data_IF_354530957016
#
_entry.id   IF_354530957016
#
_cell.length_a   1.000
_cell.length_b   1.000
_cell.length_c   1.000
_cell.angle_alpha   90.00
_cell.angle_beta   90.00
_cell.angle_gamma   90.00
#
_symmetry.space_group_name_H-M   'P 1'
#
loop_
_entity.id
_entity.type
_entity.pdbx_description
1 polymer ?
#
# COMPACT_ATOMS: atom_id res chain seq x y z
N UNK A 1 -16.11 4.63 -19.58
CA UNK A 1 -17.66 4.10 -18.65
C UNK A 1 -16.99 3.77 -17.08
N UNK A 2 -15.65 3.10 -17.39
CA UNK A 2 -15.18 2.96 -15.88
C UNK A 2 -15.28 4.00 -14.57
N UNK A 3 -14.96 5.08 -15.09
CA UNK A 3 -14.71 6.67 -14.59
C UNK A 3 -16.29 6.94 -14.24
N UNK A 4 -16.84 6.57 -14.64
CA UNK A 4 -18.53 7.36 -14.73
C UNK A 4 -19.05 6.30 -13.54
N UNK A 5 -18.89 5.16 -13.99
CA UNK A 5 -19.89 3.98 -13.28
C UNK A 5 -19.26 4.33 -11.31
N UNK A 6 -17.09 4.45 -11.31
CA UNK A 6 -16.83 4.80 -9.99
C UNK A 6 -17.51 6.19 -9.43
N UNK A 7 -18.01 7.45 -10.25
CA UNK A 7 -18.58 8.56 -9.89
C UNK A 7 -19.72 8.29 -9.20
N UNK A 8 -20.78 8.03 -9.86
CA UNK A 8 -22.36 7.50 -9.58
C UNK A 8 -22.03 6.62 -8.34
N UNK A 9 -21.96 5.40 -8.67
CA UNK A 9 -21.44 4.48 -7.66
C UNK A 9 -21.08 5.10 -5.87
N UNK A 10 -20.25 5.93 -5.83
CA UNK A 10 -19.45 6.95 -4.66
C UNK A 10 -21.00 8.50 -4.73
N UNK A 11 -21.44 8.55 -5.17
CA UNK A 11 -22.08 9.73 -4.55
C UNK A 11 -23.47 9.20 -3.97
N UNK A 12 -23.72 7.41 -4.57
CA UNK A 12 -24.78 6.85 -3.93
C UNK A 12 -24.90 5.92 -2.80
N UNK A 13 -23.65 5.64 -2.84
CA UNK A 13 -22.92 4.40 -1.76
C UNK A 13 -22.53 5.51 -0.32
N UNK A 14 -22.17 6.97 -0.94
CA UNK A 14 -21.59 7.69 0.61
C UNK A 14 -22.53 8.62 0.55
N UNK A 15 -23.58 8.74 -0.21
CA UNK A 15 -24.85 9.97 -0.11
C UNK A 15 -24.20 11.08 -0.14
N UNK A 16 -22.96 11.77 -1.20
CA UNK A 16 -22.42 12.65 -1.46
C UNK A 16 -23.57 13.47 -1.99
N UNK A 17 -22.86 15.05 -1.93
CA UNK A 17 -23.99 15.89 -2.07
C UNK A 17 -22.81 17.20 -2.90
N UNK A 18 -23.45 18.40 -3.58
CA UNK A 18 -23.01 19.28 -3.80
C UNK A 18 -22.26 20.01 -2.55
N UNK A 19 -23.02 19.94 -1.45
CA UNK A 19 -23.00 20.70 0.09
C UNK A 19 -21.35 20.22 0.46
N UNK A 20 -20.95 18.61 0.43
CA UNK A 20 -19.79 18.41 0.74
C UNK A 20 -18.71 19.35 0.66
N UNK A 21 -17.65 18.51 1.41
CA UNK A 21 -16.21 19.33 1.27
C UNK A 21 -15.40 17.89 1.11
N UNK A 22 -14.44 17.52 0.15
CA UNK A 22 -13.63 16.88 -0.19
C UNK A 22 -12.00 17.24 -0.42
N UNK A 23 -10.78 16.27 0.52
CA UNK A 23 -9.95 16.66 0.10
C UNK A 23 -9.15 16.26 -0.76
N UNK A 24 -8.42 16.56 -1.78
CA UNK A 24 -7.35 16.56 -2.89
C UNK A 24 -5.64 15.92 -2.21
N UNK A 25 -5.36 14.50 -1.27
CA UNK A 25 -4.91 14.02 -0.87
C UNK A 25 -3.21 13.50 -1.77
N UNK A 26 -4.21 12.11 -2.61
CA UNK A 26 -3.69 10.98 -3.23
C UNK A 26 -2.29 11.64 -4.51
N UNK A 27 -1.39 11.98 -4.55
CA UNK A 27 -0.53 12.53 -5.51
C UNK A 27 -0.86 12.41 -6.98
N UNK A 28 -0.81 12.70 -7.70
CA UNK A 28 -1.13 12.42 -9.03
C UNK A 28 -0.80 11.46 -9.86
N UNK A 29 0.21 10.79 -9.20
CA UNK A 29 1.13 9.60 -10.12
C UNK A 29 0.16 8.18 -9.42
N UNK A 30 -0.81 8.39 -8.40
CA UNK A 30 -1.74 7.25 -7.94
C UNK A 30 -3.38 7.63 -8.47
N UNK A 31 -4.30 6.65 -8.85
CA UNK A 31 -5.34 6.21 -9.73
C UNK A 31 -6.39 6.93 -8.44
N UNK A 32 -5.79 6.75 -6.84
CA UNK A 32 -7.26 7.78 -5.87
C UNK A 32 -6.76 9.50 -5.99
N UNK A 33 -6.10 9.50 -6.92
CA UNK A 33 -6.29 11.28 -7.38
C UNK A 33 -7.40 11.38 -7.71
N UNK A 34 -7.70 10.39 -9.01
CA UNK A 34 -8.47 10.59 -9.60
C UNK A 34 -10.01 10.49 -9.23
N UNK A 35 -10.56 9.42 -8.14
CA UNK A 35 -11.36 9.09 -7.12
C UNK A 35 -11.59 10.53 -6.71
N UNK A 36 -10.45 10.56 -5.60
CA UNK A 36 -10.94 12.37 -5.13
C UNK A 36 -11.45 13.32 -5.66
N UNK A 37 -11.37 13.77 -7.32
CA UNK A 37 -11.37 14.49 -8.37
C UNK A 37 -12.51 14.63 -8.58
N UNK A 38 -13.25 13.61 -9.21
CA UNK A 38 -13.53 13.05 -10.31
C UNK A 38 -15.12 13.28 -9.73
N UNK A 39 -15.76 12.12 -8.77
CA UNK A 39 -16.80 12.17 -8.31
C UNK A 39 -16.91 13.70 -6.99
N UNK A 40 -16.20 14.38 -6.92
CA UNK A 40 -16.34 15.85 -6.07
C UNK A 40 -17.00 16.73 -7.33
N UNK A 41 -16.20 16.66 -8.36
CA UNK A 41 -16.19 17.85 -9.49
C UNK A 41 -17.93 17.42 -9.81
N UNK A 42 -18.01 16.01 -10.07
CA UNK A 42 -19.74 16.02 -11.21
C UNK A 42 -20.45 16.03 -10.05
N UNK A 43 -20.51 16.14 -9.17
CA UNK A 43 -21.71 16.41 -7.80
C UNK A 43 -22.32 17.86 -7.54
N UNK A 44 -20.38 18.70 -7.94
CA UNK A 44 -20.31 20.50 -7.78
C UNK A 44 -20.12 20.20 -6.17
N UNK A 45 -19.77 19.39 -5.75
CA UNK A 45 -18.94 19.55 -4.31
C UNK A 45 -17.77 20.29 -4.32
N UNK A 46 -17.05 21.04 -3.11
CA UNK A 46 -16.16 21.59 -2.64
C UNK A 46 -14.81 20.63 -2.79
N UNK A 47 -13.69 21.31 -3.65
CA UNK A 47 -12.42 19.90 -3.55
C UNK A 47 -11.50 20.94 -2.96
N UNK A 48 -10.54 20.46 -1.76
CA UNK A 48 -10.18 21.17 -1.01
C UNK A 48 -8.15 20.31 -1.70
N UNK A 49 -7.67 20.90 -2.10
CA UNK A 49 -6.36 20.46 -2.43
C UNK A 49 -5.53 20.63 -1.46
N UNK A 50 -4.61 20.25 -1.01
CA UNK A 50 -3.76 19.73 0.15
C UNK A 50 -2.54 20.09 -0.24
N UNK A 51 -1.78 20.97 0.71
CA UNK A 51 -0.23 21.70 0.28
C UNK A 51 0.68 20.50 0.84
N UNK A 52 1.39 20.25 0.23
CA UNK A 52 2.65 19.40 0.42
C UNK A 52 3.48 19.82 2.05
N UNK A 53 3.65 20.97 2.52
CA UNK A 53 3.96 21.46 3.73
C UNK A 53 3.07 20.88 5.13
N UNK A 54 1.90 20.20 4.59
CA UNK A 54 0.66 19.56 5.74
C UNK A 54 0.65 18.46 5.36
N UNK A 55 1.02 17.27 4.69
CA UNK A 55 0.27 16.36 3.78
C UNK A 55 0.80 15.41 4.79
N UNK A 56 2.18 15.61 4.98
CA UNK A 56 2.85 14.52 5.87
C UNK A 56 2.56 14.56 7.51
N UNK A 57 2.28 15.67 7.69
CA UNK A 57 1.86 16.11 9.07
C UNK A 57 0.57 15.36 9.74
N UNK A 58 -0.14 15.12 10.22
CA UNK A 58 -0.96 14.38 10.74
C UNK A 58 -1.91 15.06 11.93
N UNK A 59 -1.37 15.78 12.53
CA UNK A 59 -2.11 17.16 13.46
C UNK A 59 -2.82 18.35 12.81
N UNK A 60 -1.86 18.70 11.64
CA UNK A 60 -2.19 20.01 10.91
C UNK A 60 -2.97 19.76 9.78
N UNK A 61 -2.93 18.35 9.08
CA UNK A 61 -3.65 17.60 8.24
C UNK A 61 -5.44 17.86 9.08
N UNK A 62 -5.25 17.61 10.60
CA UNK A 62 -6.81 16.78 10.96
C UNK A 62 -7.11 18.75 10.96
N UNK A 63 -6.32 19.68 11.77
CA UNK A 63 -6.45 21.00 11.82
C UNK A 63 -6.97 21.64 10.89
N UNK A 64 -6.67 21.41 9.48
CA UNK A 64 -7.09 21.81 7.88
C UNK A 64 -8.76 21.48 7.82
N UNK A 65 -8.64 19.96 8.13
CA UNK A 65 -9.96 19.46 7.68
C UNK A 65 -11.13 20.20 8.58
N UNK A 66 -10.74 20.13 10.12
CA UNK A 66 -11.58 21.35 10.82
C UNK A 66 -12.18 22.61 10.39
N UNK A 67 -10.93 23.63 10.34
CA UNK A 67 -10.80 24.40 9.95
C UNK A 67 -11.73 24.83 9.06
N UNK A 68 -11.62 23.84 8.34
CA UNK A 68 -12.22 24.34 6.29
C UNK A 68 -13.57 23.37 6.62
N UNK A 69 -13.91 22.86 7.37
CA UNK A 69 -15.09 21.75 7.33
C UNK A 69 -15.34 20.69 6.24
N UNK A 70 -14.06 20.34 6.19
CA UNK A 70 -13.69 18.89 5.29
C UNK A 70 -14.93 17.91 6.04
N UNK A 71 -15.48 17.13 4.93
CA UNK A 71 -16.64 16.34 5.20
C UNK A 71 -16.48 15.13 5.04
N UNK A 72 -15.70 14.82 3.84
CA UNK A 72 -15.75 13.36 3.24
C UNK A 72 -14.02 13.22 2.63
N UNK A 73 -13.05 12.25 2.89
CA UNK A 73 -11.95 12.55 2.42
C UNK A 73 -11.39 10.70 2.41
N UNK A 74 -10.64 10.79 1.71
CA UNK A 74 -9.48 9.60 1.37
C UNK A 74 -8.22 9.74 1.85
N UNK A 75 -7.61 8.49 2.80
CA UNK A 75 -6.51 8.57 2.95
C UNK A 75 -5.93 7.18 3.02
N UNK A 76 -4.61 6.91 2.79
CA UNK A 76 -4.00 5.98 2.04
C UNK A 76 -3.76 4.99 4.02
N UNK A 77 -4.33 4.18 3.78
CA UNK A 77 -4.18 3.14 5.18
C UNK A 77 -3.19 3.47 6.48
N UNK A 78 -1.95 4.03 6.17
CA UNK A 78 -1.35 3.93 7.40
C UNK A 78 -1.58 5.15 7.95
N UNK A 79 -1.68 6.39 6.94
CA UNK A 79 -1.97 7.40 7.74
C UNK A 79 -3.65 7.66 8.15
N UNK A 80 -4.19 6.72 7.51
CA UNK A 80 -5.50 6.76 8.08
C UNK A 80 -5.49 6.29 9.72
N UNK A 81 -5.04 5.15 9.98
CA UNK A 81 -4.23 4.57 10.83
C UNK A 81 -4.10 5.43 12.35
N UNK A 82 -3.15 6.24 11.94
CA UNK A 82 -2.65 7.37 12.65
C UNK A 82 -3.87 8.86 13.00
N UNK A 83 -4.47 9.19 11.94
CA UNK A 83 -5.72 9.91 11.72
C UNK A 83 -6.68 9.79 12.78
N UNK A 84 -6.77 8.26 12.71
CA UNK A 84 -8.20 7.77 13.41
C UNK A 84 -7.69 8.16 15.36
N UNK A 85 -6.23 8.20 15.64
CA UNK A 85 -6.29 8.41 17.02
C UNK A 85 -6.43 9.88 17.32
N UNK A 86 -6.78 10.84 16.60
CA UNK A 86 -7.06 12.15 16.32
C UNK A 86 -8.38 12.21 16.30
N UNK A 87 -8.69 12.99 17.38
CA UNK A 87 -10.56 13.70 17.21
C UNK A 87 -10.47 14.54 15.86
N UNK A 88 -12.00 14.30 14.82
CA UNK A 88 -12.25 15.25 14.10
C UNK A 88 -13.51 15.52 14.48
N UNK A 89 -14.42 16.53 14.52
CA UNK A 89 -15.76 17.11 14.57
C UNK A 89 -16.53 17.34 12.97
N UNK A 90 -15.16 17.42 11.86
CA UNK A 90 -15.94 18.06 10.59
C UNK A 90 -16.54 16.79 9.73
N UNK A 91 -15.57 15.84 9.41
CA UNK A 91 -15.49 14.68 9.14
C UNK A 91 -17.11 13.84 9.36
N UNK A 92 -17.65 13.73 7.81
CA UNK A 92 -18.63 12.73 8.41
C UNK A 92 -18.43 11.02 7.90
N UNK A 93 -17.20 11.20 6.99
CA UNK A 93 -16.40 10.00 6.56
C UNK A 93 -15.05 10.07 6.17
N UNK A 94 -14.24 9.06 6.57
CA UNK A 94 -12.86 8.45 6.06
C UNK A 94 -13.14 7.75 5.51
N UNK A 95 -12.62 7.72 4.10
CA UNK A 95 -12.09 6.61 2.98
C UNK A 95 -10.83 6.24 3.20
N UNK A 96 -10.58 4.77 3.66
CA UNK A 96 -9.18 4.26 3.73
C UNK A 96 -9.18 3.14 2.41
N UNK A 97 -7.63 3.21 2.36
CA UNK A 97 -7.43 2.05 0.70
C UNK A 97 -6.23 2.06 0.58
N UNK A 98 -5.43 1.34 -0.34
CA UNK A 98 -4.14 1.52 -0.81
C UNK A 98 -3.72 0.21 0.33
N UNK A 99 -3.52 -0.15 1.39
CA UNK A 99 -3.04 -1.36 1.57
C UNK A 99 -4.03 -1.92 2.98
N UNK A 100 -3.87 -3.13 3.65
CA UNK A 100 -3.90 -3.98 4.52
C UNK A 100 -4.56 -2.78 5.58
N UNK A 101 -5.96 -2.99 5.83
CA UNK A 101 -6.35 -1.99 7.58
C UNK A 101 -5.66 -3.00 8.52
N UNK A 102 -5.67 -2.63 9.23
CA UNK A 102 -4.42 -3.21 10.80
C UNK A 102 -5.43 -3.13 11.77
N UNK A 103 -6.01 -1.94 11.57
CA UNK A 103 -6.53 -1.11 12.92
C UNK A 103 -7.55 0.10 12.60
N UNK A 104 -8.71 -0.27 13.13
CA UNK A 104 -9.42 0.99 13.29
C UNK A 104 -10.09 1.57 14.89
N UNK A 105 -10.40 2.83 15.23
CA UNK A 105 -10.42 3.52 16.42
C UNK A 105 -11.65 3.80 16.20
N UNK A 106 -12.85 3.28 17.19
CA UNK A 106 -14.39 4.40 16.87
C UNK A 106 -13.96 5.57 16.86
N UNK A 107 -14.98 6.20 15.77
CA UNK A 107 -15.04 7.71 15.71
C UNK A 107 -16.63 8.18 15.41
N UNK A 108 -16.61 9.34 15.89
CA UNK A 108 -17.74 10.11 15.28
C UNK A 108 -18.57 10.22 13.98
N UNK A 109 -17.59 9.88 13.00
CA UNK A 109 -17.55 9.37 11.74
C UNK A 109 -17.57 8.48 11.14
N UNK A 110 -17.82 8.23 9.98
CA UNK A 110 -18.15 6.60 9.51
C UNK A 110 -16.61 6.23 8.73
N UNK A 111 -15.86 5.14 8.82
CA UNK A 111 -14.54 4.80 8.34
C UNK A 111 -15.31 3.58 7.48
N UNK A 112 -14.43 3.79 5.94
CA UNK A 112 -14.64 3.06 5.04
C UNK A 112 -13.78 2.29 4.41
N UNK A 113 -13.28 0.79 4.33
CA UNK A 113 -12.32 0.58 3.62
C UNK A 113 -12.66 -0.13 2.39
N UNK A 114 -11.67 0.23 1.51
CA UNK A 114 -12.02 0.29 -0.04
C UNK A 114 -11.17 -0.33 -0.52
N UNK A 115 -10.77 -1.06 -1.64
CA UNK A 115 -9.51 -1.67 -2.16
C UNK A 115 -10.23 -2.09 -3.49
N UNK A 116 -8.96 -2.05 -4.17
CA UNK A 116 -9.41 -1.92 -6.09
C UNK A 116 -7.83 -1.57 -6.58
N UNK A 117 -7.69 -2.71 -7.21
CA UNK A 117 -6.90 -2.55 -8.11
C UNK A 117 -6.83 -1.48 -9.37
N UNK A 118 -5.52 -0.58 -9.76
CA UNK A 118 -5.89 0.29 -11.03
C UNK A 118 -6.50 -0.23 -12.28
N UNK A 119 -6.22 -1.64 -12.39
CA UNK A 119 -6.50 -2.44 -13.53
C UNK A 119 -8.46 -2.50 -13.16
N UNK A 120 -9.29 -2.28 -12.27
CA UNK A 120 -10.48 -2.14 -12.21
C UNK A 120 -10.91 -0.76 -11.44
N UNK A 121 -10.09 0.30 -12.07
CA UNK A 121 -10.77 1.95 -12.04
C UNK A 121 -10.93 2.28 -10.24
N UNK A 122 -9.52 2.13 -9.35
CA UNK A 122 -9.39 2.54 -7.76
C UNK A 122 -9.53 1.67 -6.86
N UNK A 123 -11.64 1.23 -7.14
CA UNK A 123 -12.47 0.64 -5.81
C UNK A 123 -12.72 -0.58 -6.58
N UNK A 124 -12.79 -1.40 -6.46
CA UNK A 124 -13.98 -3.06 -6.63
C UNK A 124 -14.38 -3.00 -5.97
N UNK A 125 -14.04 -3.01 -4.28
CA UNK A 125 -14.88 -3.59 -3.30
C UNK A 125 -15.12 -2.70 -1.99
N UNK A 126 -16.33 -2.20 -1.12
CA UNK A 126 -15.90 -1.04 -0.69
C UNK A 126 -16.78 -1.53 1.36
N UNK A 127 -16.38 -1.41 1.76
CA UNK A 127 -17.56 -1.99 3.19
C UNK A 127 -16.85 -1.04 4.63
N UNK A 128 -18.14 -0.34 5.27
CA UNK A 128 -18.41 0.01 6.78
C UNK A 128 -17.61 -0.86 7.01
N UNK A 129 -16.61 -0.18 8.05
CA UNK A 129 -15.62 -0.89 9.32
C UNK A 129 -16.75 -0.77 10.63
N UNK A 130 -16.76 -1.66 11.30
CA UNK A 130 -17.03 -1.39 12.65
C UNK A 130 -16.01 -1.71 13.56
N UNK A 131 -15.19 -0.69 14.62
CA UNK A 131 -13.78 -0.76 15.03
C UNK A 131 -14.35 -1.90 16.49
N UNK A 132 -15.56 -2.79 16.62
CA UNK A 132 -15.59 -3.54 17.56
C UNK A 132 -15.70 -4.70 17.14
N UNK A 133 -15.72 -5.21 15.85
CA UNK A 133 -15.32 -6.58 15.49
C UNK A 133 -14.22 -7.05 14.59
N UNK A 134 -13.60 -8.21 15.30
CA UNK A 134 -12.26 -8.52 15.02
C UNK A 134 -12.05 -8.67 13.36
N UNK A 135 -12.91 -7.99 12.30
CA UNK A 135 -12.34 -8.56 11.13
C UNK A 135 -12.60 -6.79 10.37
N UNK A 136 -11.44 -6.98 10.15
CA UNK A 136 -11.58 -5.59 9.16
C UNK A 136 -11.37 -5.67 7.76
N UNK A 137 -12.65 -6.16 6.96
CA UNK A 137 -12.88 -6.49 5.69
C UNK A 137 -13.04 -5.86 4.64
N UNK A 138 -12.60 -5.66 3.60
CA UNK A 138 -12.02 -4.86 1.96
C UNK A 138 -14.13 -5.36 1.57
N UNK A 139 -14.73 -5.18 2.33
CA UNK A 139 -16.14 -4.85 1.97
C UNK A 139 -16.64 -6.34 0.65
N UNK A 140 -17.52 -5.71 0.40
CA UNK A 140 -18.15 -6.36 -0.81
C UNK A 140 -18.01 -5.22 -2.17
N UNK A 141 -18.38 -6.40 -3.30
CA UNK A 141 -18.52 -5.26 -4.66
C UNK A 141 -19.08 -4.13 -4.68
N UNK A 142 -18.86 -3.19 -5.58
CA UNK A 142 -19.29 -1.98 -5.65
C UNK A 142 -20.14 -1.90 -6.64
N UNK A 143 -20.98 -1.13 -6.84
CA UNK A 143 -22.36 -0.96 -8.18
C UNK A 143 -21.49 -1.63 -9.67
N UNK A 144 -22.43 -2.32 -10.20
CA UNK A 144 -21.97 -2.88 -11.53
C UNK A 144 -20.20 -3.82 -11.53
N UNK A 145 -19.84 -4.00 -10.12
CA UNK A 145 -19.01 -5.26 -9.78
C UNK A 145 -19.25 -6.30 -9.50
N UNK A 146 -18.56 -7.44 -10.39
CA UNK A 146 -18.72 -8.68 -10.08
C UNK A 146 -17.35 -9.23 -8.96
N UNK A 147 -17.12 -9.28 -8.07
CA UNK A 147 -16.14 -9.84 -7.54
C UNK A 147 -16.13 -11.83 -7.01
N UNK A 148 -15.12 -12.38 -7.62
CA UNK A 148 -15.41 -14.00 -7.26
C UNK A 148 -14.14 -14.39 -6.73
N UNK A 149 -14.03 -15.16 -5.97
CA UNK A 149 -13.27 -16.04 -4.93
C UNK A 149 -12.89 -17.54 -5.96
N UNK A 150 -11.90 -17.55 -6.32
CA UNK A 150 -11.71 -18.22 -7.33
C UNK A 150 -10.52 -19.28 -6.79
N UNK A 151 -10.43 -20.70 -6.82
CA UNK A 151 -9.70 -21.62 -6.16
C UNK A 151 -8.68 -22.17 -7.90
N UNK A 152 -8.09 -23.45 -7.63
CA UNK A 152 -7.62 -23.43 -9.23
C UNK A 152 -8.51 -24.66 -10.01
N UNK A 153 -8.62 -23.90 -11.17
CA UNK A 153 -9.46 -24.08 -12.46
C UNK A 153 -10.80 -23.37 -12.42
N UNK A 154 -10.35 -22.02 -11.63
CA UNK A 154 -11.84 -21.34 -10.89
C UNK A 154 -12.96 -21.42 -10.88
N UNK A 155 -13.31 -22.69 -9.96
CA UNK A 155 -13.92 -22.93 -9.02
C UNK A 155 -14.09 -21.87 -8.24
N UNK A 156 -15.85 -21.45 -7.99
CA UNK A 156 -16.07 -20.59 -6.93
C UNK A 156 -15.53 -21.06 -5.17
N UNK A 157 -14.89 -20.28 -4.61
CA UNK A 157 -14.62 -20.95 -3.34
C UNK A 157 -15.72 -21.04 -2.45
N UNK A 158 -15.68 -22.00 -1.64
CA UNK A 158 -16.80 -21.51 -0.24
C UNK A 158 -16.61 -20.33 0.65
N UNK A 159 -17.42 -20.29 1.37
CA UNK A 159 -17.35 -19.25 2.42
C UNK A 159 -16.09 -20.01 3.46
N UNK A 160 -15.15 -18.99 3.88
CA UNK A 160 -14.09 -19.36 4.74
C UNK A 160 -12.85 -19.77 3.87
N UNK A 161 -13.15 -20.35 2.86
CA UNK A 161 -11.98 -20.88 1.71
C UNK A 161 -11.38 -20.15 1.23
N UNK A 162 -9.80 -19.87 1.51
CA UNK A 162 -9.20 -18.67 0.57
C UNK A 162 -9.23 -19.19 -1.00
N UNK A 163 -9.22 -18.06 -1.63
CA UNK A 163 -8.72 -18.36 -3.12
C UNK A 163 -8.55 -16.54 -3.75
N UNK A 164 -7.81 -17.13 -4.67
CA UNK A 164 -7.63 -15.84 -5.81
C UNK A 164 -9.09 -14.67 -6.04
N UNK A 165 -8.89 -13.33 -5.74
CA UNK A 165 -9.80 -12.56 -5.46
C UNK A 165 -9.39 -12.04 -7.36
N UNK A 166 -10.61 -12.51 -7.88
CA UNK A 166 -10.96 -12.31 -9.11
C UNK A 166 -12.50 -10.46 -9.31
N UNK A 167 -11.89 -9.76 -10.15
CA UNK A 167 -12.93 -8.77 -10.58
C UNK A 167 -13.06 -8.62 -11.78
N UNK A 168 -14.29 -8.31 -12.69
CA UNK A 168 -14.58 -8.32 -13.60
C UNK A 168 -16.06 -6.92 -13.57
N UNK A 169 -16.56 -6.18 -14.86
CA UNK A 169 -17.49 -5.55 -14.69
C UNK A 169 -17.14 -3.99 -15.04
N UNK A 170 -17.99 -3.15 -14.91
CA UNK A 170 -17.88 -1.68 -15.57
C UNK A 170 -16.68 -0.66 -15.13
N UNK A 171 -15.75 -1.34 -13.97
CA UNK A 171 -14.69 -0.84 -13.28
C UNK A 171 -13.22 -1.51 -14.67
N UNK A 172 -13.88 -2.38 -15.01
CA UNK A 172 -12.87 -3.26 -15.89
C UNK A 172 -11.87 -2.46 -17.30
N UNK A 173 -10.45 -2.44 -16.81
CA UNK A 173 -9.51 -1.38 -17.72
C UNK A 173 -9.75 -2.29 -18.66
N UNK A 174 -9.15 -1.70 -20.54
CA UNK A 174 -9.02 -2.30 -21.44
C UNK A 174 -7.66 -3.09 -21.37
N UNK A 175 -6.64 -3.30 -20.58
CA UNK A 175 -5.39 -3.99 -20.91
C UNK A 175 -4.55 -3.12 -20.21
N UNK A 176 -2.95 -3.37 -20.45
CA UNK A 176 -1.56 -2.93 -20.35
C UNK A 176 -1.39 -2.15 -21.56
N UNK A 177 -0.88 -0.91 -21.39
CA UNK A 177 -0.72 -0.54 -22.88
C UNK A 177 0.70 -1.16 -23.53
N UNK A 178 0.98 -1.27 -24.83
CA UNK A 178 1.37 -1.49 -25.60
C UNK A 178 2.58 -2.84 -24.82
N UNK A 179 1.23 -4.23 -24.02
CA UNK A 179 1.82 -5.26 -23.11
C UNK A 179 0.81 -6.48 -23.83
N UNK A 180 0.28 -6.65 -24.89
CA UNK A 180 -0.60 -7.83 -25.05
C UNK A 180 0.08 -9.18 -24.23
N UNK A 181 0.77 -9.43 -24.29
CA UNK A 181 1.38 -11.03 -23.35
C UNK A 181 0.65 -10.65 -21.93
N UNK A 182 0.95 -9.41 -21.36
CA UNK A 182 1.00 -9.79 -19.86
C UNK A 182 -0.82 -9.22 -19.45
N UNK A 183 -1.31 -8.46 -20.30
CA UNK A 183 -2.82 -8.16 -20.58
C UNK A 183 -3.63 -9.40 -20.63
N UNK A 184 -3.15 -10.36 -21.73
CA UNK A 184 -3.68 -11.66 -22.16
C UNK A 184 -3.36 -12.77 -20.87
N UNK A 185 -2.65 -12.26 -19.61
CA UNK A 185 -2.23 -13.37 -18.67
C UNK A 185 -3.36 -12.93 -17.58
N UNK A 186 -3.96 -11.53 -17.44
CA UNK A 186 -4.27 -11.20 -16.18
C UNK A 186 -5.74 -10.71 -16.35
N UNK A 187 -6.31 -10.07 -18.18
CA UNK A 187 -7.55 -9.80 -18.18
C UNK A 187 -8.12 -11.06 -18.88
N UNK A 188 -8.27 -12.10 -18.19
CA UNK A 188 -9.16 -13.37 -18.73
C UNK A 188 -10.21 -13.43 -19.14
N UNK A 189 -10.81 -14.52 -20.19
CA UNK A 189 -12.83 -14.67 -19.96
C UNK A 189 -12.81 -14.53 -18.40
N UNK A 190 -14.52 -14.37 -18.60
CA UNK A 190 -15.60 -14.26 -17.51
C UNK A 190 -15.88 -15.54 -17.44
N UNK A 191 -15.50 -16.68 -16.66
CA UNK A 191 -16.10 -17.92 -16.70
C UNK A 191 -17.72 -18.39 -16.72
N UNK A 192 -18.23 -16.86 -15.94
CA UNK A 192 -19.74 -16.65 -15.50
C UNK A 192 -20.18 -16.06 -16.53
N UNK A 193 -20.11 -15.06 -17.30
CA UNK A 193 -20.42 -14.11 -18.09
C UNK A 193 -19.95 -14.56 -19.18
N UNK A 194 -20.99 -14.61 -20.43
CA UNK A 194 -20.37 -15.41 -21.69
C UNK A 194 -19.98 -13.93 -22.70
N UNK A 195 -18.55 -13.55 -22.89
CA UNK A 195 -18.06 -12.63 -24.00
C UNK A 195 -17.73 -11.50 -23.52
N UNK A 196 -17.68 -11.21 -21.72
CA UNK A 196 -17.09 -10.88 -20.70
C UNK A 196 -15.65 -11.14 -20.20
N UNK A 197 -14.84 -9.82 -19.50
CA UNK A 197 -13.51 -10.20 -19.00
C UNK A 197 -13.44 -10.08 -17.78
N UNK A 198 -12.78 -10.71 -16.80
CA UNK A 198 -12.00 -10.53 -15.50
C UNK A 198 -10.60 -10.30 -15.76
N UNK A 199 -10.26 -9.71 -14.19
CA UNK A 199 -9.18 -9.46 -14.01
C UNK A 199 -8.77 -9.79 -12.90
N UNK A 200 -7.60 -10.95 -12.91
CA UNK A 200 -7.17 -12.06 -11.93
C UNK A 200 -6.05 -11.05 -11.19
N UNK A 201 -6.18 -10.45 -9.71
CA UNK A 201 -5.64 -9.67 -9.23
C UNK A 201 -4.50 -9.96 -8.77
N UNK A 202 -4.16 -11.37 -8.48
CA UNK A 202 -3.23 -11.94 -7.41
C UNK A 202 -3.22 -11.85 -6.05
N UNK A 203 -4.19 -11.22 -5.15
CA UNK A 203 -4.77 -10.78 -4.10
C UNK A 203 -5.64 -12.37 -3.78
N UNK A 204 -4.70 -12.95 -2.39
CA UNK A 204 -5.64 -14.00 -1.53
C UNK A 204 -6.51 -13.53 -0.79
N UNK A 205 -7.93 -14.03 -0.41
CA UNK A 205 -8.68 -13.83 0.01
C UNK A 205 -10.10 -14.64 0.46
N UNK A 206 -11.20 -14.24 1.81
CA UNK A 206 -11.83 -15.36 1.54
C UNK A 206 -13.22 -14.79 1.96
N UNK A 207 -13.68 -15.57 1.58
CA UNK A 207 -15.50 -14.49 1.90
C UNK A 207 -15.89 -15.19 3.64
N UNK A 208 -16.59 -14.15 4.01
CA UNK A 208 -16.81 -14.03 5.25
C UNK A 208 -18.47 -13.49 5.35
N UNK A 209 -19.43 -14.45 5.26
CA UNK A 209 -21.10 -13.47 5.27
C UNK A 209 -21.36 -12.42 6.22
N UNK A 210 -20.57 -12.55 7.02
CA UNK A 210 -21.00 -11.06 8.22
C UNK A 210 -20.70 -9.67 7.51
N UNK A 211 -19.29 -9.95 7.44
CA UNK A 211 -18.11 -8.77 6.72
C UNK A 211 -17.77 -8.54 5.59
N UNK A 212 -18.18 -9.77 4.82
CA UNK A 212 -17.51 -9.84 3.08
C UNK A 212 -16.32 -9.77 3.07
N UNK A 213 -15.87 -9.79 1.99
CA UNK A 213 -14.75 -10.16 1.52
C UNK A 213 -13.22 -10.20 2.50
N UNK A 214 -12.55 -10.84 3.15
CA UNK A 214 -11.36 -10.27 3.49
C UNK A 214 -9.94 -10.66 3.31
N UNK A 215 -9.54 -9.92 3.56
CA UNK A 215 -8.08 -10.04 2.92
C UNK A 215 -6.93 -10.79 3.39
N UNK A 216 -6.17 -11.80 2.67
CA UNK A 216 -5.19 -12.33 3.70
C UNK A 216 -3.96 -12.04 3.68
N UNK A 217 -3.34 -12.14 1.69
CA UNK A 217 -2.10 -11.71 1.26
C UNK A 217 -2.21 -11.72 -0.03
N UNK A 218 -1.30 -11.72 -0.63
CA UNK A 218 -0.72 -12.09 -2.09
C UNK A 218 -0.25 -13.34 -2.21
N UNK A 219 -0.51 -13.47 -3.63
CA UNK A 219 -0.14 -15.37 -4.23
C UNK A 219 0.82 -15.13 -4.33
N UNK A 220 1.19 -13.78 -5.47
CA UNK A 220 2.43 -14.01 -6.04
C UNK A 220 3.52 -12.81 -4.99
N UNK A 221 4.41 -12.75 -5.62
CA UNK A 221 5.62 -12.04 -4.68
C UNK A 221 5.33 -10.44 -4.78
N UNK A 222 4.44 -10.07 -5.52
CA UNK A 222 4.14 -8.33 -4.80
C UNK A 222 4.04 -8.18 -3.96
N UNK A 223 4.51 -6.87 -3.70
CA UNK A 223 4.64 -6.32 -2.03
C UNK A 223 3.82 -4.94 -1.78
N UNK A 224 2.91 -4.39 -1.30
CA UNK A 224 2.69 -3.04 -1.13
C UNK A 224 3.75 -2.59 -0.35
N UNK A 225 4.18 -1.72 -0.01
CA UNK A 225 4.96 -0.78 0.70
C UNK A 225 4.37 0.71 0.79
N UNK A 226 4.39 1.18 1.86
CA UNK A 226 3.58 2.40 1.82
C UNK A 226 2.83 2.67 1.10
N UNK A 227 1.49 1.89 0.43
CA UNK A 227 0.45 2.29 -0.32
C UNK A 227 0.86 1.90 -1.96
N UNK A 228 2.71 1.77 -2.16
CA UNK A 228 3.05 1.56 -3.52
C UNK A 228 2.74 0.03 -3.74
N UNK A 229 2.39 -0.17 -4.98
CA UNK A 229 2.56 -1.37 -5.50
C UNK A 229 3.77 -1.52 -5.88
N UNK A 230 4.73 -2.95 -5.72
CA UNK A 230 6.06 -2.88 -5.77
C UNK A 230 6.19 -4.45 -6.58
N UNK A 231 6.83 -3.99 -7.76
CA UNK A 231 6.97 -5.76 -8.48
C UNK A 231 8.73 -6.27 -8.03
N UNK A 232 8.68 -6.76 -7.04
CA UNK A 232 10.43 -7.16 -6.83
C UNK A 232 11.24 -7.78 -7.72
N UNK A 233 10.64 -8.34 -8.48
CA UNK A 233 11.22 -8.45 -9.85
C UNK A 233 11.87 -7.15 -10.36
N UNK A 234 11.19 -6.37 -10.67
CA UNK A 234 11.67 -5.39 -11.31
C UNK A 234 13.27 -4.59 -10.72
N UNK A 235 13.24 -4.66 -9.09
CA UNK A 235 14.17 -4.24 -8.29
C UNK A 235 15.67 -5.53 -8.66
N UNK A 236 15.04 -6.55 -8.41
CA UNK A 236 15.98 -7.93 -8.94
C UNK A 236 16.56 -8.35 -10.16
N UNK A 237 16.09 -7.29 -11.25
CA UNK A 237 16.64 -7.29 -12.58
C UNK A 237 17.36 -6.39 -12.60
N UNK A 238 17.09 -5.31 -11.90
CA UNK A 238 18.15 -3.86 -11.67
C UNK A 238 19.36 -3.94 -10.90
N UNK A 239 18.97 -4.77 -10.13
CA UNK A 239 20.40 -4.88 -9.03
C UNK A 239 21.23 -6.26 -9.88
N UNK A 240 20.98 -7.37 -10.47
CA UNK A 240 21.48 -7.82 -11.46
C UNK A 240 22.25 -7.42 -12.78
N UNK A 241 21.57 -6.18 -13.28
CA UNK A 241 22.50 -5.58 -14.16
C UNK A 241 23.61 -4.84 -13.48
N UNK A 242 23.85 -4.22 -12.22
CA UNK A 242 24.70 -3.54 -11.90
C UNK A 242 26.20 -4.72 -12.07
N UNK A 243 27.04 -3.48 -11.83
CA UNK A 243 28.68 -4.43 -11.77
C UNK A 243 29.03 -4.86 -10.56
N UNK A 244 29.62 -6.02 -10.45
CA UNK A 244 29.60 -6.47 -9.07
C UNK A 244 28.87 -8.03 -8.49
N UNK A 245 27.39 -7.15 -8.83
CA UNK A 245 26.59 -8.55 -8.38
C UNK A 245 25.89 -9.48 -9.53
N UNK A 246 26.19 -10.86 -8.39
CA UNK A 246 25.99 -12.00 -9.61
C UNK A 246 24.77 -12.55 -9.46
N UNK A 247 24.32 -12.66 -7.97
CA UNK A 247 22.88 -12.95 -7.82
C UNK A 247 21.92 -11.97 -6.85
N UNK A 248 21.22 -11.78 -7.26
CA UNK A 248 20.34 -10.73 -5.94
C UNK A 248 18.86 -10.89 -5.97
N UNK A 249 18.16 -11.30 -4.91
CA UNK A 249 16.70 -11.26 -4.48
C UNK A 249 16.58 -10.39 -3.65
N UNK A 250 15.43 -9.99 -3.99
CA UNK A 250 14.67 -8.85 -2.89
C UNK A 250 13.09 -9.63 -2.13
N UNK A 251 12.64 -9.01 -0.62
CA UNK A 251 12.05 -9.85 -0.29
C UNK A 251 11.52 -8.24 0.72
N UNK A 252 9.49 -8.64 1.08
CA UNK A 252 9.28 -7.75 2.20
C UNK A 252 9.69 -7.84 3.20
N UNK A 253 10.34 -7.57 4.10
CA UNK A 253 10.01 -7.59 6.03
C UNK A 253 9.30 -6.41 6.58
N UNK A 254 9.22 -6.93 7.65
CA UNK A 254 8.51 -6.16 8.72
C UNK A 254 9.63 -5.40 9.56
N UNK A 255 9.59 -4.27 9.47
CA UNK A 255 10.60 -3.72 10.42
C UNK A 255 9.75 -3.41 11.83
N UNK A 256 10.72 -3.21 12.82
CA UNK A 256 10.30 -3.01 14.33
C UNK A 256 8.61 -2.26 14.50
N UNK A 257 8.41 -1.58 13.80
CA UNK A 257 7.02 -0.74 13.88
C UNK A 257 6.08 -1.25 13.52
N UNK A 258 6.38 -2.84 13.05
CA UNK A 258 5.66 -3.85 11.81
C UNK A 258 5.19 -2.88 10.83
N UNK A 259 5.86 -2.12 9.97
CA UNK A 259 5.79 -1.58 8.56
C UNK A 259 6.41 -2.81 7.79
N UNK A 260 6.09 -2.31 6.25
CA UNK A 260 6.47 -3.26 5.28
C UNK A 260 7.84 -2.82 4.55
N UNK A 261 8.72 -3.32 4.63
CA UNK A 261 9.79 -2.73 3.88
C UNK A 261 10.58 -3.95 3.58
N UNK A 262 11.43 -3.20 2.19
CA UNK A 262 12.54 -3.65 1.32
C UNK A 262 13.55 -4.28 1.90
N UNK A 263 13.59 -5.75 1.63
CA UNK A 263 15.13 -6.21 1.88
C UNK A 263 15.94 -6.72 1.06
N UNK A 264 17.34 -6.32 0.64
CA UNK A 264 17.65 -6.82 -0.90
C UNK A 264 18.81 -7.98 -0.75
N UNK A 265 18.89 -9.15 -0.97
CA UNK A 265 19.97 -9.82 -0.47
C UNK A 265 21.03 -10.22 -2.25
N UNK A 266 22.42 -9.40 -1.84
CA UNK A 266 23.01 -9.74 -2.86
C UNK A 266 24.35 -10.58 -3.00
N UNK A 267 24.73 -11.24 -3.62
CA UNK A 267 26.08 -11.72 -3.92
C UNK A 267 27.25 -11.75 -4.82
N UNK A 268 28.39 -11.50 -4.81
CA UNK A 268 29.24 -12.23 -3.82
C UNK A 268 28.67 -11.29 -2.32
N UNK A 269 29.50 -11.71 -1.39
CA UNK A 269 29.83 -10.83 -0.16
C UNK A 269 30.98 -9.55 -0.64
N UNK A 270 31.07 -8.23 0.07
CA UNK A 270 31.72 -8.17 -0.35
C UNK A 270 32.06 -6.51 -1.23
N UNK A 271 30.54 -6.72 -1.45
CA UNK A 271 29.99 -5.64 -2.65
C UNK A 271 29.58 -4.49 -2.23
N UNK A 272 29.93 -3.75 -2.73
CA UNK A 272 29.46 -2.06 -2.56
C UNK A 272 28.34 -1.44 -2.63
N UNK A 273 27.74 -1.77 -1.11
CA UNK A 273 26.33 -1.29 -1.47
C UNK A 273 25.70 0.01 -1.46
N UNK A 274 26.99 0.64 -0.69
CA UNK A 274 26.46 2.17 -0.96
C UNK A 274 26.41 2.51 -2.68
N UNK A 275 27.07 1.98 -2.97
CA UNK A 275 27.31 2.44 -4.79
C UNK A 275 26.14 1.91 -5.42
N UNK A 276 25.50 0.61 -4.88
CA UNK A 276 24.48 -0.35 -5.23
C UNK A 276 23.21 0.37 -5.39
N UNK A 277 22.94 1.17 -4.36
CA UNK A 277 22.13 1.73 -3.57
C UNK A 277 22.03 3.47 -4.59
N UNK A 278 22.82 4.17 -4.68
CA UNK A 278 23.22 4.92 -5.39
C UNK A 278 23.02 5.19 -7.07
N UNK A 279 23.21 4.03 -7.54
CA UNK A 279 22.74 3.19 -8.86
C UNK A 279 21.51 2.91 -9.04
N UNK A 280 20.85 2.35 -7.81
CA UNK A 280 19.19 2.05 -7.76
C UNK A 280 18.11 3.67 -7.80
N UNK A 281 18.37 4.42 -6.97
CA UNK A 281 18.34 5.34 -6.99
C UNK A 281 18.47 6.15 -8.28
N UNK A 282 19.21 6.28 -9.10
CA UNK A 282 19.32 6.71 -10.47
C UNK A 282 18.16 6.12 -11.61
N UNK A 283 17.73 5.34 -11.02
CA UNK A 283 17.01 4.14 -12.20
C UNK A 283 15.31 4.21 -11.51
N UNK A 284 15.41 3.69 -10.31
CA UNK A 284 14.06 3.44 -9.45
C UNK A 284 13.52 4.53 -8.93
N UNK A 285 12.38 4.93 -8.68
CA UNK A 285 11.94 5.86 -7.00
C UNK A 285 12.20 5.26 -6.15
N UNK A 286 12.68 6.58 -5.18
CA UNK A 286 12.83 5.96 -3.90
C UNK A 286 12.17 5.00 -2.88
N UNK A 287 11.17 5.28 -2.97
CA UNK A 287 10.27 3.52 -2.68
C UNK A 287 10.65 2.37 -3.23
N UNK A 288 11.41 1.62 -3.78
CA UNK A 288 11.36 1.25 -4.45
C UNK A 288 13.23 0.26 -4.34
N UNK A 289 13.68 1.47 -3.66
CA UNK A 289 14.94 0.97 -3.02
C UNK A 289 14.71 0.53 -1.93
N UNK A 290 15.54 -0.73 -1.45
CA UNK A 290 15.83 -1.12 -0.61
C UNK A 290 16.41 -0.73 0.89
N UNK A 291 15.52 -0.58 1.99
CA UNK A 291 16.10 -0.05 2.89
C UNK A 291 17.24 -1.19 3.69
N UNK A 292 16.90 -2.43 3.48
CA UNK A 292 17.99 -3.28 4.34
C UNK A 292 18.34 -4.03 3.35
N UNK A 293 19.61 -4.47 3.58
CA UNK A 293 20.50 -5.33 2.65
C UNK A 293 21.65 -6.54 3.37
N UNK A 294 21.26 -7.18 2.67
CA UNK A 294 21.88 -8.54 3.43
C UNK A 294 23.32 -9.06 2.18
N UNK A 295 24.40 -9.16 2.66
CA UNK A 295 25.57 -9.64 1.77
C UNK A 295 25.80 -10.63 2.28
N UNK A 296 26.00 -11.72 0.95
CA UNK A 296 26.04 -13.32 1.03
C UNK A 296 27.11 -13.71 0.14
N UNK A 297 27.66 -14.74 0.34
CA UNK A 297 28.70 -15.75 -0.80
C UNK A 297 27.98 -15.84 -1.64
N UNK A 298 26.93 -16.83 -1.69
CA UNK A 298 26.39 -17.30 -2.38
C UNK A 298 24.34 -17.13 -1.77
N UNK A 299 23.91 -16.73 -2.75
CA UNK A 299 21.99 -16.81 -2.10
C UNK A 299 21.79 -18.79 -2.39
N UNK A 300 20.77 -18.99 -1.73
CA UNK A 300 20.48 -20.00 -1.18
C UNK A 300 19.65 -20.81 -2.95
N UNK A 301 19.82 -21.59 -3.14
CA UNK A 301 18.80 -21.87 -4.67
C UNK A 301 17.77 -23.42 -4.03
N UNK A 302 16.54 -23.46 -5.20
CA UNK A 302 16.49 -24.57 -4.76
C UNK A 302 16.48 -25.61 -5.52
N UNK A 303 16.34 -27.16 -5.39
CA UNK A 303 16.51 -28.13 -6.12
C UNK A 303 16.56 -28.11 -7.88
N UNK A 304 15.45 -27.06 -8.29
CA UNK A 304 15.33 -26.57 -9.61
C UNK A 304 16.69 -25.31 -10.19
N UNK A 305 17.08 -25.17 -9.00
CA UNK A 305 18.22 -24.05 -9.56
C UNK A 305 17.97 -22.77 -9.33
N UNK A 306 16.41 -22.12 -8.67
CA UNK A 306 15.83 -20.72 -8.35
C UNK A 306 16.32 -20.75 -6.96
N UNK A 307 16.47 -19.29 -6.95
CA UNK A 307 16.97 -18.82 -5.46
C UNK A 307 15.72 -18.94 -4.67
N UNK A 308 15.87 -19.75 -3.29
CA UNK A 308 14.93 -20.28 -2.47
C UNK A 308 14.96 -18.52 -1.72
N UNK A 309 13.90 -18.34 -1.76
CA UNK A 309 13.76 -16.70 -0.86
C UNK A 309 12.94 -16.80 0.76
N UNK A 310 13.32 -18.23 1.17
CA UNK A 310 12.46 -19.09 1.93
C UNK A 310 13.49 -19.53 3.00
N UNK A 311 14.36 -19.78 2.29
CA UNK A 311 15.99 -20.04 2.82
C UNK A 311 17.08 -18.29 3.01
N UNK A 312 16.47 -17.83 3.06
CA UNK A 312 17.49 -16.27 2.90
C UNK A 312 16.90 -15.75 4.96
N UNK A 313 18.57 -15.56 4.98
CA UNK A 313 18.12 -15.13 6.65
C UNK A 313 17.77 -13.96 7.14
N UNK A 314 16.85 -13.56 7.84
CA UNK A 314 15.93 -12.93 8.05
C UNK A 314 17.11 -11.42 8.59
N UNK A 315 16.71 -10.61 8.00
CA UNK A 315 18.10 -8.95 7.99
C UNK A 315 18.47 -8.90 9.22
N UNK A 316 19.62 -8.16 9.46
CA UNK A 316 19.86 -8.05 11.19
C UNK A 316 18.80 -6.09 11.01
N UNK A 317 18.08 -6.22 11.13
CA UNK A 317 17.49 -4.57 11.70
C UNK A 317 17.93 -3.79 12.73
N UNK A 318 19.11 -4.31 13.48
CA UNK A 318 19.58 -3.57 14.23
C UNK A 318 20.96 -3.47 13.80
N UNK A 319 21.66 -3.89 12.89
CA UNK A 319 22.62 -3.44 12.20
C UNK A 319 22.72 -2.81 11.32
N UNK A 320 21.83 -1.62 10.95
CA UNK A 320 21.58 -0.71 10.06
C UNK A 320 22.45 0.57 10.77
N UNK A 321 22.82 0.18 12.09
CA UNK A 321 23.32 1.46 12.74
C UNK A 321 24.93 1.53 12.59
N UNK A 322 25.72 2.52 12.07
CA UNK A 322 26.71 2.62 12.22
C UNK A 322 27.44 2.85 13.21
N UNK A 323 28.94 2.99 13.50
CA UNK A 323 28.85 2.53 14.85
C UNK A 323 28.41 3.87 15.70
N UNK A 324 27.75 3.24 16.61
CA UNK A 324 27.08 4.26 17.75
C UNK A 324 28.08 5.55 18.09
N UNK A 325 27.49 6.52 17.96
CA UNK A 325 27.76 7.71 18.39
C UNK A 325 27.55 8.92 19.40
N UNK A 326 27.34 8.53 20.39
CA UNK A 326 26.54 9.47 21.09
C UNK A 326 26.28 10.72 20.88
N UNK A 327 25.34 11.56 21.01
CA UNK A 327 24.67 13.15 20.72
C UNK A 327 25.93 14.18 22.17
N UNK A 328 26.39 14.80 21.36
CA UNK A 328 27.18 15.44 22.36
C UNK A 328 27.04 17.26 22.14
N UNK A 329 25.78 17.26 21.24
CA UNK A 329 25.18 18.47 21.35
C UNK A 329 23.57 18.50 22.04
N UNK A 330 23.18 19.80 23.05
CA UNK A 330 21.89 19.62 22.91
C UNK A 330 20.80 19.19 21.88
N UNK A 331 20.72 19.87 20.84
CA UNK A 331 20.14 19.62 19.66
C UNK A 331 20.38 18.21 19.52
N UNK A 332 21.21 17.88 19.03
CA UNK A 332 22.02 16.02 19.06
C UNK A 332 21.03 15.39 19.68
N UNK A 333 21.10 15.71 21.21
CA UNK A 333 20.15 14.85 22.07
C UNK A 333 18.52 15.24 21.88
N UNK A 334 18.44 15.93 21.71
CA UNK A 334 17.08 16.20 21.46
C UNK A 334 16.22 15.38 20.64
N UNK A 335 17.05 15.78 18.87
CA UNK A 335 16.80 14.70 17.85
C UNK A 335 16.76 13.41 18.12
N UNK A 336 17.82 13.00 18.48
CA UNK A 336 18.14 11.47 18.96
C UNK A 336 16.89 10.87 19.90
N UNK A 337 16.38 11.85 21.45
CA UNK A 337 15.42 11.23 21.77
C UNK A 337 14.35 10.89 21.29
N UNK A 338 13.79 12.48 20.48
CA UNK A 338 12.37 12.35 19.38
C UNK A 338 12.88 11.27 18.81
N UNK A 339 13.85 11.06 17.79
CA UNK A 339 13.45 9.87 16.53
C UNK A 339 13.82 8.23 17.70
N UNK A 340 14.28 8.31 18.80
CA UNK A 340 13.87 7.25 19.77
C UNK A 340 12.64 6.92 20.53
N UNK A 341 12.02 8.15 20.46
CA UNK A 341 10.59 8.15 20.51
C UNK A 341 9.57 7.94 19.59
N UNK A 342 9.70 8.16 18.51
CA UNK A 342 8.94 8.43 16.89
C UNK A 342 9.31 6.73 16.15
N UNK A 343 10.38 6.41 16.44
CA UNK A 343 10.78 5.23 16.02
C UNK A 343 10.65 3.79 17.02
N UNK A 344 10.60 3.98 18.20
CA UNK A 344 10.33 2.97 18.96
C UNK A 344 12.17 2.17 19.59
N UNK A 345 13.55 2.98 18.91
CA UNK A 345 14.34 2.27 19.59
C UNK A 345 14.66 2.92 21.10
N UNK A 346 15.74 2.53 21.84
CA UNK A 346 16.75 1.95 22.81
C UNK A 346 17.49 3.41 22.82
N UNK A 347 18.35 3.35 21.63
CA UNK A 347 19.17 3.64 21.10
C UNK A 347 19.23 4.64 20.04
N UNK A 348 19.81 5.92 19.53
CA UNK A 348 20.26 6.07 18.44
C UNK A 348 21.21 6.80 18.56
N UNK A 349 22.56 7.19 17.57
CA UNK A 349 23.67 8.07 17.18
C UNK A 349 23.32 8.79 16.36
N UNK A 350 24.20 9.90 16.55
CA UNK A 350 24.16 11.00 15.29
C UNK A 350 25.18 10.79 14.38
N UNK A 351 25.13 9.57 14.14
CA UNK A 351 25.63 8.92 12.51
C UNK A 351 24.46 8.37 11.85
N UNK A 352 23.77 7.83 12.81
CA UNK A 352 22.54 6.87 12.18
C UNK A 352 21.48 8.13 10.98
N UNK A 353 20.84 6.91 10.12
CA UNK A 353 20.13 7.56 9.72
C UNK A 353 18.62 6.99 9.70
N UNK A 354 17.61 8.19 9.57
CA UNK A 354 16.28 8.12 10.38
C UNK A 354 15.83 6.64 9.51
N UNK A 355 15.61 7.20 7.73
CA UNK A 355 15.28 6.43 6.63
C UNK A 355 16.04 4.54 7.48
N UNK A 356 16.94 4.34 7.56
CA UNK A 356 17.49 2.63 7.74
C UNK A 356 17.15 2.12 8.96
N UNK A 357 16.84 3.40 9.82
CA UNK A 357 16.32 3.09 11.74
C UNK A 357 14.81 2.86 11.42
N UNK A 358 14.01 2.70 10.03
CA UNK A 358 13.02 2.74 10.22
C UNK A 358 11.96 3.98 10.14
N UNK A 359 12.19 4.69 9.81
CA UNK A 359 11.90 6.42 9.55
C UNK A 359 11.04 6.51 7.80
N UNK A 360 10.45 7.13 7.96
CA UNK A 360 9.21 7.26 6.81
C UNK A 360 8.73 8.71 6.91
N UNK A 361 8.76 9.06 5.02
CA UNK A 361 8.10 10.54 4.99
C UNK A 361 6.80 10.39 5.66
N UNK A 362 6.57 10.02 6.78
CA UNK A 362 4.84 10.12 7.77
C UNK A 362 5.63 10.28 9.30
N UNK A 363 6.52 9.66 9.50
CA UNK A 363 7.31 10.09 10.58
C UNK A 363 8.20 10.91 10.84
N UNK A 364 8.77 11.27 10.11
CA UNK A 364 10.02 12.49 9.63
C UNK A 364 9.41 14.01 9.94
#
# INVERSE_FOLDING_TARGET
>A
HALVNLCFWHHDAFAMTADDKSAKYAGFGFDASIWEMFPTWTIGAELHVIDEAIRLDITRLNHYFQEHGVTITFLPTQLAEQFMELENSSLRMLLVGGDKLKRAVKQPYTIVNNYGPTENTVVATSGVINPEEDSLSIGRAIANTRAYILGDGDQVQPEGIAGELCVAGRGLARGYLNREEETAKRFTADPFVPGERMYRTGDLVKWNTQCGIEYIGRIDQQVKVRGYRIELSEIEVRLAQLAGVHDAAVTAVEDKAGNTALCAYVAPQQTDIEALKAALKDTLPDYMVPAFWVEMDELPVTANGKIDKKALPSPDIEAGSAAYKAPETEMETLLSDIWQEVLGLEQIGVSDNFFTLGGDSIKG
#
